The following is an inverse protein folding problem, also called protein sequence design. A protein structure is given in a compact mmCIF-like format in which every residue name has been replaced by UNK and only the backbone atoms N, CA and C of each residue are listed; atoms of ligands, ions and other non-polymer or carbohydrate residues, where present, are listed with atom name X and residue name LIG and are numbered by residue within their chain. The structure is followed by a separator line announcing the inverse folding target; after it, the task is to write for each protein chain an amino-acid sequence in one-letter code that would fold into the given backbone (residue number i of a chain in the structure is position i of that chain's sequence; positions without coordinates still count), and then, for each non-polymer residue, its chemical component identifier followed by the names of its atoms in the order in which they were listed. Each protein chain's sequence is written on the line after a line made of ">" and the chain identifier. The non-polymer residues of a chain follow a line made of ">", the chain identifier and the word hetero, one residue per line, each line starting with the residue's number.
data_IF_820578202227
#
_entry.id   IF_820578202227
#
_cell.length_a   1.000
_cell.length_b   1.000
_cell.length_c   1.000
_cell.angle_alpha   90.00
_cell.angle_beta   90.00
_cell.angle_gamma   90.00
#
_symmetry.space_group_name_H-M   'P 1'
#
loop_
_entity.id
_entity.type
_entity.pdbx_description
1 polymer ?
#
# COMPACT_ATOMS: atom_id res chain seq x y z
N UNK A 1 25.71 -37.22 -45.93
CA UNK A 1 23.99 -36.87 -45.62
C UNK A 1 24.12 -36.03 -44.65
N UNK A 2 23.20 -35.14 -45.28
CA UNK A 2 22.91 -33.87 -45.11
C UNK A 2 23.07 -33.57 -43.01
N UNK A 3 23.70 -32.67 -42.62
CA UNK A 3 23.30 -32.58 -40.85
C UNK A 3 23.80 -31.45 -40.33
N UNK A 4 23.95 -30.11 -40.96
CA UNK A 4 23.69 -28.60 -41.39
C UNK A 4 22.73 -27.64 -41.08
N UNK A 5 21.15 -28.57 -40.98
CA UNK A 5 19.93 -27.56 -41.23
C UNK A 5 19.40 -27.56 -40.28
N UNK A 6 19.36 -28.37 -38.91
CA UNK A 6 18.92 -28.15 -37.39
C UNK A 6 18.91 -27.35 -36.96
N UNK A 7 19.87 -26.80 -36.48
CA UNK A 7 20.03 -25.12 -35.50
C UNK A 7 19.63 -23.95 -36.05
N UNK A 8 19.03 -23.73 -37.10
CA UNK A 8 18.44 -22.57 -37.66
C UNK A 8 16.90 -22.80 -37.58
N UNK A 9 16.90 -24.32 -37.57
CA UNK A 9 15.07 -24.37 -37.25
C UNK A 9 14.70 -24.80 -36.15
N UNK A 10 15.16 -24.97 -35.20
CA UNK A 10 15.47 -25.19 -33.68
C UNK A 10 15.17 -23.64 -33.10
N UNK A 11 16.13 -22.83 -33.05
CA UNK A 11 15.79 -21.44 -32.83
C UNK A 11 14.75 -20.95 -33.23
N UNK A 12 14.38 -21.17 -34.46
CA UNK A 12 13.52 -20.54 -34.98
C UNK A 12 11.58 -21.21 -34.38
N UNK A 13 11.89 -22.24 -34.20
CA UNK A 13 10.78 -23.00 -33.38
C UNK A 13 10.94 -22.29 -31.81
N UNK A 14 11.44 -22.13 -31.33
CA UNK A 14 11.65 -21.51 -29.86
C UNK A 14 10.98 -20.05 -29.81
N UNK A 15 11.43 -18.85 -30.82
CA UNK A 15 11.11 -17.69 -30.74
C UNK A 15 9.47 -18.32 -31.23
N UNK A 16 9.09 -19.09 -32.05
CA UNK A 16 7.37 -18.66 -31.92
C UNK A 16 6.67 -19.87 -30.45
N UNK A 17 7.36 -20.42 -29.71
CA UNK A 17 6.71 -20.98 -28.33
C UNK A 17 6.59 -19.92 -27.18
N UNK A 18 7.23 -18.60 -28.11
CA UNK A 18 7.26 -17.36 -26.60
C UNK A 18 6.33 -16.82 -26.81
N UNK A 19 5.86 -16.50 -28.14
CA UNK A 19 4.59 -15.93 -28.58
C UNK A 19 3.29 -16.09 -27.77
N UNK A 20 2.74 -15.60 -26.65
CA UNK A 20 1.93 -15.81 -26.10
C UNK A 20 1.58 -16.13 -24.22
N UNK A 21 2.31 -15.27 -23.67
CA UNK A 21 2.19 -15.33 -22.06
C UNK A 21 1.02 -13.85 -22.40
N UNK A 22 -0.45 -14.11 -21.97
CA UNK A 22 -1.04 -12.96 -21.99
C UNK A 22 -1.15 -12.88 -20.24
N UNK A 23 -0.41 -12.17 -19.14
CA UNK A 23 -0.40 -11.84 -18.55
C UNK A 23 -1.71 -10.46 -18.11
N UNK A 24 -3.35 -10.40 -17.69
CA UNK A 24 -3.61 -9.38 -17.22
C UNK A 24 -2.99 -9.57 -15.55
N UNK A 25 -2.39 -10.19 -15.25
CA UNK A 25 -1.59 -9.89 -13.70
C UNK A 25 -0.50 -9.13 -13.40
N UNK A 26 -0.94 -8.46 -12.20
CA UNK A 26 0.03 -7.05 -11.88
C UNK A 26 0.10 -6.57 -11.17
N UNK A 27 0.75 -6.22 -9.71
CA UNK A 27 0.97 -5.12 -8.90
C UNK A 27 2.21 -3.85 -9.70
N UNK A 28 1.01 -3.01 -10.37
CA UNK A 28 1.46 -1.65 -11.21
C UNK A 28 1.85 -0.84 -10.41
N UNK A 29 3.18 0.22 -10.97
CA UNK A 29 3.13 1.56 -9.73
C UNK A 29 2.45 2.23 -10.16
N UNK A 30 1.82 3.20 -10.05
CA UNK A 30 1.01 4.29 -10.27
C UNK A 30 2.09 4.89 -11.11
N UNK A 31 2.93 5.52 -11.60
CA UNK A 31 3.74 5.84 -12.25
C UNK A 31 3.67 5.02 -13.65
N UNK A 32 3.63 3.98 -13.92
CA UNK A 32 3.39 3.47 -15.56
C UNK A 32 2.03 3.37 -15.47
N UNK A 33 0.43 3.56 -14.79
CA UNK A 33 -0.36 3.46 -15.29
C UNK A 33 -1.08 4.23 -16.48
N UNK A 34 0.16 5.58 -17.19
CA UNK A 34 -0.27 5.86 -18.43
C UNK A 34 -0.17 5.12 -19.27
N UNK A 35 1.04 4.52 -19.21
CA UNK A 35 1.75 3.40 -20.01
C UNK A 35 0.87 2.55 -20.97
N UNK A 36 -0.13 1.94 -19.17
CA UNK A 36 -0.96 0.95 -19.53
C UNK A 36 -2.84 1.42 -19.96
N UNK A 37 -2.83 2.21 -20.35
CA UNK A 37 -3.83 2.98 -21.06
C UNK A 37 -4.61 2.37 -21.46
N UNK A 38 -4.28 1.69 -22.44
CA UNK A 38 -5.07 0.67 -23.45
C UNK A 38 -5.17 -0.60 -22.75
N UNK A 39 -4.93 -1.19 -21.73
CA UNK A 39 -5.80 -2.38 -21.59
C UNK A 39 -6.31 -1.80 -19.88
N UNK A 40 -6.26 -0.97 -19.50
CA UNK A 40 -6.92 -0.24 -18.17
C UNK A 40 -8.34 0.14 -19.32
N UNK A 41 -8.48 0.67 -19.99
CA UNK A 41 -9.72 1.11 -21.05
C UNK A 41 -10.58 -0.10 -21.65
N UNK A 42 -9.78 -1.44 -21.60
CA UNK A 42 -9.98 -2.38 -22.37
C UNK A 42 -11.08 -3.54 -21.22
N UNK A 43 -10.01 -2.92 -20.17
CA UNK A 43 -10.83 -3.69 -18.85
C UNK A 43 -12.02 -2.96 -18.48
N UNK A 44 -12.38 -1.82 -18.99
CA UNK A 44 -13.89 -1.05 -18.72
C UNK A 44 -13.67 0.08 -17.72
N UNK A 45 -12.20 0.48 -17.38
CA UNK A 45 -11.86 1.79 -16.84
C UNK A 45 -12.47 2.91 -18.06
N UNK A 46 -12.95 3.89 -17.07
CA UNK A 46 -13.66 5.12 -17.52
C UNK A 46 -12.70 6.25 -17.92
N UNK A 47 -11.82 6.45 -16.34
CA UNK A 47 -11.17 7.68 -15.89
C UNK A 47 -10.07 7.73 -16.90
N UNK A 48 -9.11 8.73 -16.50
CA UNK A 48 -7.80 8.76 -17.40
C UNK A 48 -6.50 8.42 -16.36
N UNK A 49 -6.24 7.71 -17.25
CA UNK A 49 -4.98 6.60 -16.57
C UNK A 49 -3.55 7.40 -16.01
N UNK A 50 -3.47 9.09 -16.71
CA UNK A 50 -2.67 9.69 -16.36
C UNK A 50 -2.76 10.24 -15.25
N UNK A 51 -4.02 10.58 -14.99
CA UNK A 51 -4.30 10.98 -13.31
C UNK A 51 -3.81 10.03 -12.36
N UNK A 52 -3.84 8.91 -12.66
CA UNK A 52 -3.65 7.72 -11.60
C UNK A 52 -1.84 7.95 -11.98
N UNK A 53 -1.40 8.58 -12.39
CA UNK A 53 0.20 8.76 -12.53
C UNK A 53 0.67 9.46 -10.76
N UNK A 54 -0.14 9.96 -10.87
CA UNK A 54 -0.05 11.30 -9.31
C UNK A 54 -0.26 10.73 -8.07
N UNK A 55 0.08 10.59 -6.70
CA UNK A 55 -0.11 8.89 -5.73
C UNK A 55 -0.40 10.11 -5.15
N UNK A 56 -0.06 11.94 -5.12
CA UNK A 56 -0.51 12.81 -4.16
C UNK A 56 -2.10 13.72 -4.49
N UNK A 57 -2.31 13.03 -5.67
CA UNK A 57 -3.80 13.77 -6.40
C UNK A 57 -4.35 12.88 -6.03
N UNK A 58 -6.31 13.14 -6.09
CA UNK A 58 -7.15 12.48 -5.96
C UNK A 58 -7.39 11.54 -7.35
N UNK A 59 -7.33 10.07 -7.58
CA UNK A 59 -7.97 9.81 -6.35
C UNK A 59 -7.35 9.27 -5.52
N UNK A 60 -5.88 8.78 -5.86
CA UNK A 60 -5.11 7.95 -5.08
C UNK A 60 -4.49 8.49 -3.79
N UNK A 61 -4.41 10.20 -3.60
CA UNK A 61 -3.65 10.77 -2.18
C UNK A 61 -5.20 10.17 -1.41
N UNK A 62 -6.25 9.56 -1.93
CA UNK A 62 -7.36 8.85 -1.09
C UNK A 62 -6.78 8.08 0.12
N UNK A 63 -5.77 7.18 -0.75
CA UNK A 63 -5.56 5.97 -0.04
C UNK A 63 -4.14 5.46 0.76
N UNK A 64 -4.43 4.74 1.56
CA UNK A 64 -3.43 5.16 2.86
C UNK A 64 -3.20 3.94 3.59
N UNK A 65 -1.82 3.72 3.95
CA UNK A 65 -1.55 3.03 4.81
C UNK A 65 -1.94 3.08 6.35
N UNK A 66 -2.82 1.99 6.93
CA UNK A 66 -3.45 2.32 8.35
C UNK A 66 -2.88 1.19 8.94
N UNK A 67 -2.17 1.34 10.25
CA UNK A 67 -1.59 -0.14 10.22
C UNK A 67 -0.41 -1.12 9.83
N UNK A 68 -0.78 -2.40 9.81
CA UNK A 68 -0.29 -2.96 8.39
C UNK A 68 -1.03 -3.20 7.44
N UNK A 69 -2.19 -2.73 7.08
CA UNK A 69 -3.27 -2.84 6.09
C UNK A 69 -3.31 -1.40 5.42
N UNK A 70 -4.20 -1.55 4.28
CA UNK A 70 -4.28 -0.57 3.15
C UNK A 70 -5.86 0.42 4.02
N UNK A 71 -6.37 1.33 3.91
CA UNK A 71 -7.15 2.56 4.28
C UNK A 71 -7.53 2.81 3.53
N UNK A 72 -8.55 4.14 3.26
CA UNK A 72 -9.06 5.41 2.03
C UNK A 72 -9.80 6.01 3.14
N UNK A 73 -9.57 7.34 2.59
CA UNK A 73 -10.14 8.46 3.07
C UNK A 73 -11.20 8.67 2.49
N UNK A 74 -12.45 8.80 2.85
CA UNK A 74 -13.91 8.52 2.61
C UNK A 74 -14.87 9.78 2.70
N UNK A 75 -14.67 10.46 3.80
CA UNK A 75 -15.04 12.21 3.93
C UNK A 75 -13.88 12.94 3.62
N UNK A 76 -14.27 14.50 3.37
CA UNK A 76 -13.17 15.68 4.07
C UNK A 76 -13.31 15.62 5.36
N UNK A 77 -13.78 14.90 5.95
CA UNK A 77 -14.11 15.23 7.72
C UNK A 77 -12.92 14.03 8.31
N UNK A 78 -12.07 13.26 7.52
CA UNK A 78 -10.94 12.22 8.02
C UNK A 78 -11.28 10.51 8.64
N UNK A 79 -12.70 10.62 7.49
CA UNK A 79 -13.05 9.29 7.87
C UNK A 79 -12.45 8.50 7.42
N UNK A 80 -12.30 7.18 7.60
CA UNK A 80 -11.03 6.20 7.26
C UNK A 80 -12.48 4.82 6.72
N UNK A 81 -11.95 4.02 5.73
CA UNK A 81 -12.54 2.84 5.74
C UNK A 81 -11.23 2.11 5.64
N UNK A 82 -11.73 0.87 6.47
CA UNK A 82 -10.32 -0.26 5.99
C UNK A 82 -11.24 -1.68 6.43
N UNK A 83 -10.32 -2.78 6.66
CA UNK A 83 -11.32 -4.04 6.81
C UNK A 83 -11.38 -3.88 8.54
N UNK A 84 -11.77 -4.80 8.58
CA UNK A 84 -12.32 -5.41 10.50
C UNK A 84 -11.17 -5.81 10.96
N UNK A 85 -10.54 -6.80 10.23
CA UNK A 85 -9.09 -7.42 10.62
C UNK A 85 -7.89 -6.68 10.85
N UNK A 86 -8.15 -5.42 10.07
CA UNK A 86 -6.95 -4.54 10.32
C UNK A 86 -6.99 -3.99 11.18
N UNK A 87 -8.55 -3.21 11.61
CA UNK A 87 -8.85 -2.50 12.45
C UNK A 87 -8.97 -3.34 14.45
N UNK A 88 -8.38 -4.97 13.84
CA UNK A 88 -8.53 -6.15 15.03
C UNK A 88 -8.45 -5.28 16.46
N UNK A 89 -6.90 -4.70 16.21
CA UNK A 89 -5.98 -4.40 17.68
C UNK A 89 -6.54 -2.98 18.12
N UNK A 90 -7.13 -2.26 17.37
CA UNK A 90 -7.89 -0.82 17.62
C UNK A 90 -9.08 -1.54 18.82
N UNK A 91 -9.77 -2.40 17.76
CA UNK A 91 -11.15 -2.72 18.75
C UNK A 91 -10.58 -3.67 19.67
N UNK A 92 -9.75 -4.39 20.06
CA UNK A 92 -9.75 -5.20 20.93
C UNK A 92 -9.11 -4.41 22.09
N UNK A 93 -8.27 -3.17 21.77
CA UNK A 93 -7.70 -2.70 23.00
C UNK A 93 -8.76 -1.19 23.76
N UNK A 94 -9.63 -1.41 23.21
CA UNK A 94 -10.97 -0.50 23.51
C UNK A 94 -12.21 -2.00 24.06
N UNK A 95 -11.88 -3.12 24.13
CA UNK A 95 -12.80 -4.47 24.33
C UNK A 95 -12.94 -4.22 26.19
N UNK A 96 -13.70 -4.50 26.83
CA UNK A 96 -13.71 -4.99 28.28
C UNK A 96 -14.68 -6.32 28.63
N UNK A 97 -14.99 -7.02 29.70
CA UNK A 97 -15.43 -7.82 29.80
C UNK A 97 -16.97 -7.30 29.88
N UNK A 98 -17.11 -5.99 30.13
CA UNK A 98 -18.17 -5.25 30.80
C UNK A 98 -18.49 -4.85 29.32
N UNK A 99 -17.68 -4.28 27.95
CA UNK A 99 -18.47 -3.34 26.67
C UNK A 99 -17.17 -4.48 26.17
N UNK A 100 -17.78 -5.49 25.12
CA UNK A 100 -17.08 -5.98 24.06
C UNK A 100 -17.45 -6.31 22.86
N UNK A 101 -16.96 -5.27 22.47
CA UNK A 101 -16.36 -4.23 21.11
C UNK A 101 -16.34 -5.44 20.18
N UNK A 102 -15.65 -6.41 20.55
CA UNK A 102 -15.40 -7.62 19.22
C UNK A 102 -16.29 -8.07 19.12
N UNK A 103 -17.21 -8.64 19.95
CA UNK A 103 -18.80 -9.24 19.88
C UNK A 103 -19.65 -8.64 19.78
N UNK A 104 -19.75 -7.56 20.14
CA UNK A 104 -20.99 -6.68 20.41
C UNK A 104 -20.51 -5.63 18.81
N UNK A 105 -20.01 -5.03 18.18
CA UNK A 105 -19.50 -4.51 17.64
C UNK A 105 -19.43 -2.36 18.39
N UNK A 106 -19.68 -1.84 17.61
CA UNK A 106 -19.02 -0.30 18.50
C UNK A 106 -19.74 0.75 17.07
N UNK A 107 -20.30 1.13 17.50
CA UNK A 107 -20.48 3.02 17.11
C UNK A 107 -20.45 4.01 17.82
N UNK A 108 -19.98 4.82 17.59
CA UNK A 108 -19.68 6.19 17.92
C UNK A 108 -21.33 7.12 17.58
N UNK A 109 -21.70 7.57 18.94
CA UNK A 109 -22.50 8.26 18.84
C UNK A 109 -22.91 10.13 18.17
N UNK A 110 -21.44 10.54 18.02
CA UNK A 110 -20.65 11.26 17.56
C UNK A 110 -18.96 11.59 18.35
N UNK A 111 -18.25 12.87 17.84
CA UNK A 111 -16.98 13.01 17.82
C UNK A 111 -16.35 12.58 18.95
N UNK A 112 -16.78 13.07 20.28
CA UNK A 112 -17.04 12.76 21.63
C UNK A 112 -16.94 11.32 22.25
N UNK A 113 -17.82 10.73 21.49
CA UNK A 113 -17.61 9.08 21.49
C UNK A 113 -16.59 8.00 20.80
N UNK A 114 -15.68 8.57 19.55
CA UNK A 114 -15.24 7.65 18.71
C UNK A 114 -13.42 7.96 20.00
N UNK A 115 -13.55 6.44 19.74
CA UNK A 115 -12.26 5.68 21.00
C UNK A 115 -11.06 5.54 20.45
N UNK A 116 -9.72 5.80 21.44
CA UNK A 116 -8.31 6.71 20.48
C UNK A 116 -8.07 4.47 19.76
N UNK A 117 -7.57 4.80 18.75
CA UNK A 117 -6.25 3.56 18.42
C UNK A 117 -5.59 3.11 19.52
N UNK A 118 -4.77 2.09 19.78
CA UNK A 118 -3.72 1.63 20.35
C UNK A 118 -2.61 2.74 19.81
N UNK A 119 -1.60 2.74 20.85
CA UNK A 119 -0.76 3.55 20.81
C UNK A 119 0.32 3.55 19.85
N UNK A 120 0.60 2.58 19.05
CA UNK A 120 1.33 1.95 17.78
C UNK A 120 0.40 2.13 16.49
N UNK A 121 -0.59 2.36 16.49
CA UNK A 121 -1.25 2.33 15.25
C UNK A 121 -1.40 3.75 14.49
N UNK A 122 -0.56 4.09 12.83
CA UNK A 122 -0.37 4.94 12.54
C UNK A 122 -1.50 4.99 10.94
N UNK A 123 -1.42 5.86 10.97
CA UNK A 123 -2.06 5.97 9.00
C UNK A 123 -0.98 7.30 8.87
N UNK A 124 -0.43 6.74 7.66
CA UNK A 124 0.53 7.11 7.11
C UNK A 124 -0.02 7.38 5.18
N UNK A 125 -0.04 8.97 5.19
CA UNK A 125 -0.53 9.40 4.04
C UNK A 125 0.36 9.91 3.20
N UNK A 126 0.69 9.30 1.74
CA UNK A 126 1.45 9.52 1.02
C UNK A 126 1.78 10.67 0.54
N UNK A 127 2.65 12.00 0.71
CA UNK A 127 2.93 13.18 0.07
C UNK A 127 4.05 13.38 -0.76
N UNK A 128 4.75 12.59 -1.27
CA UNK A 128 5.55 12.87 -1.78
C UNK A 128 6.18 11.09 -2.44
N UNK A 129 6.85 11.29 -3.65
CA UNK A 129 7.06 10.01 -4.07
C UNK A 129 7.92 10.46 -5.74
N UNK A 130 9.40 9.78 -5.18
CA UNK A 130 10.42 10.40 -5.97
C UNK A 130 11.36 9.48 -6.56
N UNK A 131 11.70 9.27 -7.90
CA UNK A 131 12.69 8.47 -8.08
C UNK A 131 13.85 8.97 -7.71
N UNK A 132 15.04 8.07 -6.77
CA UNK A 132 16.24 8.37 -6.35
C UNK A 132 17.64 7.36 -6.77
N UNK A 133 17.28 6.78 -7.75
CA UNK A 133 17.97 5.68 -7.81
C UNK A 133 19.24 6.21 -8.65
N UNK A 134 19.89 7.01 -9.12
CA UNK A 134 21.04 7.91 -9.23
C UNK A 134 21.65 8.25 -8.22
N UNK A 135 21.06 8.91 -7.16
CA UNK A 135 21.12 9.83 -5.77
C UNK A 135 21.98 8.08 -4.94
N UNK A 136 21.00 7.03 -5.41
CA UNK A 136 21.71 5.81 -4.56
C UNK A 136 22.63 4.85 -4.73
N UNK A 137 22.63 4.79 -6.11
CA UNK A 137 23.78 3.91 -7.02
C UNK A 137 24.86 5.10 -7.44
N UNK A 138 25.10 5.94 -6.84
CA UNK A 138 26.26 6.58 -7.38
C UNK A 138 27.67 6.30 -6.67
N UNK A 139 27.36 6.09 -5.34
CA UNK A 139 28.55 5.69 -4.66
C UNK A 139 28.77 4.43 -4.60
N UNK A 140 27.59 3.51 -5.36
CA UNK A 140 27.63 2.08 -5.35
C UNK A 140 28.26 1.05 -6.18
N UNK A 141 28.18 2.12 -7.46
CA UNK A 141 28.99 1.74 -8.98
C UNK A 141 30.32 1.24 -8.31
N UNK A 142 30.73 -0.05 -9.68
CA UNK A 142 31.81 -0.85 -9.37
C UNK A 142 31.99 -1.62 -7.98
N UNK A 143 31.57 -1.54 -7.31
CA UNK A 143 31.36 -2.13 -5.61
C UNK A 143 30.64 -4.09 -5.81
N UNK A 144 30.58 -4.27 -5.05
CA UNK A 144 30.12 -5.38 -4.96
C UNK A 144 29.85 -6.20 -3.52
N UNK A 145 29.20 -7.03 -3.51
CA UNK A 145 28.80 -8.00 -2.25
C UNK A 145 28.43 -6.80 -1.32
N UNK A 146 29.38 -6.75 0.09
CA UNK A 146 29.04 -6.26 1.16
C UNK A 146 29.32 -4.95 0.97
N UNK A 147 30.31 -4.38 0.21
CA UNK A 147 30.65 -3.08 -0.07
C UNK A 147 29.69 -1.84 -0.94
N UNK A 148 28.93 -3.30 -1.78
CA UNK A 148 27.56 -2.52 -2.78
C UNK A 148 26.94 -2.23 -1.62
N UNK A 149 26.08 -3.14 -0.38
CA UNK A 149 25.11 -2.87 0.14
C UNK A 149 25.23 -1.70 1.60
N UNK A 150 26.81 -1.44 2.02
CA UNK A 150 26.99 -0.54 2.88
C UNK A 150 26.76 0.50 1.97
N UNK A 151 27.10 0.95 0.60
CA UNK A 151 26.72 1.84 -0.30
C UNK A 151 25.81 2.62 -0.20
N UNK A 152 24.70 1.35 -0.74
CA UNK A 152 23.65 2.04 -0.74
C UNK A 152 22.57 1.84 0.49
N UNK A 153 22.93 1.33 1.46
CA UNK A 153 22.68 1.53 2.89
C UNK A 153 22.44 2.93 3.13
N UNK A 154 23.92 3.44 3.53
CA UNK A 154 24.59 4.94 3.43
C UNK A 154 23.75 6.36 2.90
N UNK A 155 23.71 5.25 1.16
CA UNK A 155 22.80 6.50 0.88
C UNK A 155 21.51 6.93 0.76
N UNK A 156 20.55 5.62 1.26
CA UNK A 156 19.34 5.50 1.67
C UNK A 156 19.23 5.75 3.04
N UNK A 157 20.11 6.14 4.00
CA UNK A 157 19.99 6.92 5.22
C UNK A 157 20.05 8.32 5.22
N UNK A 158 20.86 8.76 4.07
CA UNK A 158 21.24 10.24 4.08
C UNK A 158 20.12 10.85 3.44
N UNK A 159 19.25 10.00 2.20
CA UNK A 159 18.18 10.59 1.49
C UNK A 159 16.88 10.49 2.44
N UNK A 160 16.93 9.79 3.74
CA UNK A 160 16.07 9.77 4.39
C UNK A 160 16.11 10.65 5.79
N UNK A 161 17.23 10.86 5.93
CA UNK A 161 17.56 12.09 7.03
C UNK A 161 17.29 13.56 6.47
N UNK A 162 17.54 13.49 5.65
CA UNK A 162 17.48 14.98 4.56
C UNK A 162 15.57 14.75 4.42
N UNK A 163 15.30 14.36 3.92
CA UNK A 163 13.75 14.21 3.49
C UNK A 163 13.18 14.34 4.96
N UNK A 164 13.36 14.42 6.27
CA UNK A 164 12.64 13.82 7.74
C UNK A 164 13.67 15.17 8.57
N UNK A 165 14.26 16.02 7.98
CA UNK A 165 14.73 17.19 8.74
C UNK A 165 13.74 18.24 8.92
N UNK A 166 12.93 18.19 8.57
CA UNK A 166 12.46 19.27 8.97
C UNK A 166 11.26 18.97 10.02
N UNK A 167 10.93 17.64 9.92
CA UNK A 167 9.67 17.07 10.95
C UNK A 167 8.52 16.75 10.73
N UNK A 168 8.39 17.35 9.43
CA UNK A 168 6.70 17.37 9.23
C UNK A 168 6.44 16.29 8.44
N UNK A 169 7.48 15.03 7.76
CA UNK A 169 6.79 13.47 7.64
C UNK A 169 7.75 12.66 7.78
N UNK A 170 7.66 11.23 7.74
CA UNK A 170 8.62 10.05 7.85
C UNK A 170 8.46 9.82 5.99
N UNK A 171 9.81 9.53 5.62
CA UNK A 171 10.62 9.01 4.95
C UNK A 171 11.29 7.79 5.01
N UNK A 172 10.79 7.06 3.24
CA UNK A 172 11.69 5.59 3.31
C UNK A 172 12.01 5.67 1.67
N UNK A 173 12.95 4.89 1.55
CA UNK A 173 13.46 4.67 0.17
C UNK A 173 13.42 3.28 0.03
N UNK A 174 12.23 2.88 -0.69
CA UNK A 174 12.06 1.23 -1.51
C UNK A 174 12.59 0.81 -2.45
N UNK A 175 13.18 0.17 -2.33
CA UNK A 175 13.61 -0.85 -3.43
C UNK A 175 12.69 -1.74 -4.44
N UNK A 176 13.32 -1.42 -5.72
CA UNK A 176 12.01 -1.72 -6.64
C UNK A 176 12.64 -3.04 -7.63
N UNK A 177 12.30 -4.05 -8.41
CA UNK A 177 12.91 -4.91 -9.03
C UNK A 177 13.99 -4.88 -8.83
N UNK A 178 14.39 -5.97 -8.13
CA UNK A 178 15.69 -6.27 -7.35
C UNK A 178 16.82 -5.72 -7.14
N UNK A 179 16.73 -3.94 -7.17
CA UNK A 179 17.36 -2.59 -6.98
C UNK A 179 18.39 -2.25 -8.03
N UNK A 180 17.07 -2.57 -9.59
CA UNK A 180 17.40 -1.54 -10.84
C UNK A 180 16.67 -0.06 -10.07
N UNK A 181 15.77 -0.05 -9.57
CA UNK A 181 15.27 0.90 -9.12
C UNK A 181 15.11 1.65 -8.12
N UNK A 182 15.24 3.00 -7.46
CA UNK A 182 15.00 3.00 -5.96
C UNK A 182 14.03 4.38 -5.81
N UNK A 183 12.93 4.39 -4.95
CA UNK A 183 12.03 5.59 -5.02
C UNK A 183 12.29 5.83 -3.20
N UNK A 184 11.90 7.44 -2.91
CA UNK A 184 11.97 8.30 -2.03
C UNK A 184 10.55 8.04 -1.61
N UNK A 185 10.10 7.83 -0.61
CA UNK A 185 8.56 8.00 -0.34
C UNK A 185 8.47 9.00 1.10
N UNK A 186 7.78 9.79 0.50
CA UNK A 186 7.83 10.62 1.96
C UNK A 186 5.84 10.46 2.55
N UNK A 187 5.92 10.41 3.82
CA UNK A 187 4.24 10.16 4.20
C UNK A 187 4.04 11.09 5.32
N UNK A 188 3.25 11.74 5.24
CA UNK A 188 2.67 12.10 6.63
C UNK A 188 2.18 11.22 7.81
N UNK A 189 2.72 11.39 8.81
CA UNK A 189 2.32 10.29 9.90
C UNK A 189 1.22 11.04 11.25
N UNK A 190 -0.02 10.41 10.50
CA UNK A 190 -1.00 10.66 11.56
C UNK A 190 -0.95 9.90 12.60
N UNK A 191 -1.04 10.05 13.87
CA UNK A 191 -1.03 9.72 15.23
C UNK A 191 -2.54 9.52 15.91
N UNK A 192 -3.74 10.27 16.10
CA UNK A 192 -4.43 10.32 17.00
C UNK A 192 -5.40 10.33 15.55
N UNK A 193 -6.04 8.30 15.50
CA UNK A 193 -6.76 8.22 15.21
C UNK A 193 -7.78 7.35 16.07
N UNK A 194 -9.08 7.36 15.30
CA UNK A 194 -9.97 6.99 16.60
C UNK A 194 -10.68 6.10 16.15
N UNK A 195 -11.50 4.76 16.81
CA UNK A 195 -12.74 4.21 16.17
C UNK A 195 -13.82 4.53 16.11
N UNK A 196 -14.52 4.73 14.85
CA UNK A 196 -16.06 5.26 14.75
C UNK A 196 -16.71 4.18 14.58
N UNK A 197 -16.80 3.10 13.38
CA UNK A 197 -17.36 1.97 14.16
C UNK A 197 -16.91 0.64 13.83
N UNK A 198 -17.32 -0.11 14.27
CA UNK A 198 -17.27 -1.55 13.74
C UNK A 198 -18.28 -2.44 13.79
N UNK A 199 -18.36 -3.30 13.06
CA UNK A 199 -19.20 -3.95 13.09
C UNK A 199 -19.44 -5.58 14.17
N UNK A 200 -19.88 -6.52 14.67
CA UNK A 200 -19.83 -7.27 15.69
C UNK A 200 -19.17 -8.24 14.97
N UNK A 201 -18.22 -8.86 15.66
CA UNK A 201 -17.37 -10.13 15.08
C UNK A 201 -18.16 -11.00 14.20
N UNK A 202 -19.73 -11.44 14.26
CA UNK A 202 -20.37 -12.37 13.85
C UNK A 202 -20.20 -11.60 12.34
N UNK A 203 -20.25 -10.68 11.66
CA UNK A 203 -20.51 -10.18 10.50
C UNK A 203 -19.18 -9.56 9.79
N UNK A 204 -18.29 -9.12 10.56
CA UNK A 204 -16.81 -8.80 10.52
C UNK A 204 -15.50 -9.88 10.26
N UNK A 205 -16.04 -11.02 10.46
CA UNK A 205 -15.08 -12.13 10.43
C UNK A 205 -15.95 -13.19 10.70
N UNK A 206 -17.44 -13.31 9.60
CA UNK A 206 -18.36 -13.93 9.71
C UNK A 206 -17.38 -15.20 9.04
N UNK A 207 -18.00 -16.60 9.76
CA UNK A 207 -17.47 -18.06 9.31
C UNK A 207 -16.33 -17.98 9.90
N UNK A 208 -14.77 -17.26 10.53
CA UNK A 208 -13.33 -17.20 11.04
C UNK A 208 -12.72 -18.17 10.05
N UNK A 209 -12.29 -19.00 10.94
CA UNK A 209 -10.87 -19.72 9.97
C UNK A 209 -11.58 -20.38 9.26
N UNK A 210 -13.07 -21.11 9.52
CA UNK A 210 -13.76 -22.27 8.29
C UNK A 210 -13.80 -21.46 6.79
N UNK A 211 -13.95 -20.28 6.91
CA UNK A 211 -14.73 -19.03 5.97
C UNK A 211 -12.71 -18.40 5.71
N UNK A 212 -11.62 -18.94 5.82
CA UNK A 212 -10.31 -17.85 5.56
C UNK A 212 -10.37 -18.57 4.20
N UNK A 213 -9.08 -17.94 3.31
CA UNK A 213 -9.41 -18.60 2.25
C UNK A 213 -10.41 -18.55 0.91
N UNK A 214 -11.77 -19.04 0.82
CA UNK A 214 -12.60 -19.73 0.73
C UNK A 214 -13.60 -19.29 -0.12
N UNK A 215 -14.25 -19.41 -1.09
CA UNK A 215 -15.35 -18.87 -1.75
C UNK A 215 -16.50 -19.70 -2.03
N UNK A 216 -17.39 -19.80 -2.28
CA UNK A 216 -18.53 -18.27 -1.70
C UNK A 216 -17.98 -17.47 -0.24
N UNK A 217 -18.00 -16.45 -0.10
CA UNK A 217 -17.57 -15.66 1.17
C UNK A 217 -18.73 -14.94 1.38
N UNK A 218 -19.30 -14.82 2.53
CA UNK A 218 -20.27 -13.96 3.29
C UNK A 218 -19.65 -12.63 4.28
N UNK A 219 -18.28 -12.31 4.45
CA UNK A 219 -18.30 -11.74 5.31
C UNK A 219 -18.12 -10.02 5.08
N UNK A 220 -18.62 -9.39 5.88
CA UNK A 220 -19.25 -8.09 5.95
C UNK A 220 -17.62 -7.28 6.84
N UNK A 221 -16.14 -7.43 5.84
CA UNK A 221 -14.85 -7.21 6.91
C UNK A 221 -14.81 -5.70 6.58
N UNK A 222 -15.13 -5.12 7.31
CA UNK A 222 -15.10 -3.68 7.13
C UNK A 222 -14.63 -2.66 8.53
N UNK A 223 -14.44 -1.51 8.70
CA UNK A 223 -14.27 -0.85 9.95
C UNK A 223 -14.30 0.44 9.52
N UNK A 224 -14.88 1.50 10.22
CA UNK A 224 -14.33 3.07 10.45
C UNK A 224 -13.91 3.48 11.23
N UNK A 225 -12.59 4.22 10.84
CA UNK A 225 -11.64 5.01 11.71
C UNK A 225 -11.87 6.37 11.44
N UNK A 226 -10.99 7.36 12.09
CA UNK A 226 -11.31 8.88 12.03
C UNK A 226 -9.66 9.06 12.28
N UNK A 227 -9.22 10.05 11.18
CA UNK A 227 -7.60 10.77 11.60
C UNK A 227 -7.72 12.02 12.63
N UNK A 228 -7.25 12.40 12.96
CA UNK A 228 -7.33 13.72 13.84
C UNK A 228 -6.27 14.31 13.50
N UNK A 229 -6.06 15.87 13.96
CA UNK A 229 -4.65 16.36 14.13
C UNK A 229 -4.81 17.59 15.08
N UNK A 230 -3.34 18.30 15.27
CA UNK A 230 -3.60 19.32 15.72
C UNK A 230 -4.38 20.70 15.06
N UNK A 231 -4.54 22.19 15.98
CA UNK A 231 -5.45 22.99 15.61
C UNK A 231 -4.46 23.94 14.34
N UNK A 232 -3.46 23.45 14.34
CA UNK A 232 -1.97 24.30 13.52
C UNK A 232 -2.24 22.92 12.32
N UNK A 233 -3.07 22.00 12.29
CA UNK A 233 -3.17 21.01 10.68
C UNK A 233 -1.99 19.94 11.21
#
# INVERSE_FOLDING_TARGET
>A
MSARKSLPAALALGLTLAAGAHADEGMWMPTQLPELAKPLKAAGFKGDPAELANVTAPPLSAVVRAGGGTASFVSADGLLLTNHHVAMGVIQYNSSPEHDLINGGFIAQGRADERPANPDFRVLVTVGFDKVTDQVLAQAKGKTGRAYFDAVDAASKQIVAECEKDGSVRCSVANMYYGTDFYRIAQLELSDVRLVYAPPRAIGNYGDEIDNFMWPRHTGDFTLLRAYVGKDG
#
